data_IF_067609518485
#
_entry.id   IF_067609518485
#
_cell.length_a   1.000
_cell.length_b   1.000
_cell.length_c   1.000
_cell.angle_alpha   90.00
_cell.angle_beta   90.00
_cell.angle_gamma   90.00
#
_symmetry.space_group_name_H-M   'P 1'
#
loop_
_entity.id
_entity.type
_entity.pdbx_description
1 polymer ?
#
# COMPACT_ATOMS: atom_id res chain seq x y z
N UNK A 1 -28.86 24.86 -12.22
CA UNK A 1 -28.42 23.35 -11.35
C UNK A 1 -27.86 23.58 -10.23
N UNK A 2 -28.95 23.17 -9.27
CA UNK A 2 -28.17 23.04 -7.70
C UNK A 2 -26.93 21.93 -7.81
N UNK A 3 -25.81 22.48 -7.15
CA UNK A 3 -24.84 21.81 -7.02
C UNK A 3 -25.38 20.93 -5.86
N UNK A 4 -24.71 19.82 -6.36
CA UNK A 4 -25.05 18.55 -5.54
C UNK A 4 -24.16 17.98 -4.74
N UNK A 5 -24.91 18.10 -3.58
CA UNK A 5 -24.47 18.33 -2.06
C UNK A 5 -23.93 16.53 -2.28
N UNK A 6 -22.38 16.67 -2.37
CA UNK A 6 -21.68 14.96 -2.20
C UNK A 6 -21.84 14.60 -1.09
N UNK A 7 -22.10 13.08 -1.01
CA UNK A 7 -22.37 12.37 0.48
C UNK A 7 -21.11 12.11 1.23
N UNK A 8 -21.33 12.57 2.34
CA UNK A 8 -20.09 12.70 3.53
C UNK A 8 -19.65 11.16 3.24
N UNK A 9 -18.09 10.78 3.54
CA UNK A 9 -17.03 9.63 3.32
C UNK A 9 -16.58 9.26 4.72
N UNK A 10 -16.79 8.58 5.68
CA UNK A 10 -15.77 8.04 6.89
C UNK A 10 -15.31 6.73 6.49
N UNK A 11 -14.26 6.54 7.33
CA UNK A 11 -13.61 5.31 7.23
C UNK A 11 -14.45 4.37 8.75
N UNK A 12 -14.66 3.52 8.66
CA UNK A 12 -15.23 3.02 10.32
C UNK A 12 -13.69 1.38 10.77
N UNK A 13 -13.30 1.24 9.69
CA UNK A 13 -12.09 0.33 10.57
C UNK A 13 -10.93 0.82 9.35
N UNK A 14 -10.01 0.35 9.75
CA UNK A 14 -8.62 -0.05 8.85
C UNK A 14 -7.58 -1.29 9.80
N UNK A 15 -7.61 -1.95 8.89
CA UNK A 15 -6.41 -2.68 9.47
C UNK A 15 -5.43 -3.51 8.24
N UNK A 16 -4.24 -4.00 8.93
CA UNK A 16 -3.49 -4.66 8.00
C UNK A 16 -2.59 -5.82 8.87
N UNK A 17 -2.03 -7.05 7.49
CA UNK A 17 -1.30 -7.96 8.13
C UNK A 17 -0.05 -7.57 7.94
N UNK A 18 0.28 -8.17 9.28
CA UNK A 18 2.24 -8.20 9.27
C UNK A 18 2.89 -7.83 7.80
N UNK A 19 3.50 -6.97 7.65
CA UNK A 19 4.35 -6.92 6.49
C UNK A 19 5.86 -7.80 7.06
N UNK A 20 5.77 -8.92 5.54
CA UNK A 20 6.46 -10.18 5.98
C UNK A 20 8.05 -9.33 4.58
N UNK A 21 8.95 -10.07 5.04
CA UNK A 21 10.16 -9.77 4.20
C UNK A 21 10.05 -10.53 3.14
N UNK A 22 11.06 -10.08 1.83
CA UNK A 22 11.07 -11.24 0.69
C UNK A 22 11.34 -12.45 1.09
N UNK A 23 10.69 -13.32 0.27
CA UNK A 23 10.78 -14.80 0.45
C UNK A 23 10.86 -15.25 1.62
N UNK A 24 10.12 -14.77 2.38
CA UNK A 24 10.30 -15.21 4.24
C UNK A 24 8.81 -15.52 4.87
N UNK A 25 8.54 -14.94 6.13
CA UNK A 25 7.47 -15.19 6.51
C UNK A 25 6.09 -15.48 6.17
N UNK A 26 5.78 -14.53 4.91
CA UNK A 26 4.71 -14.47 4.22
C UNK A 26 4.72 -15.35 2.90
N UNK A 27 5.75 -15.71 2.73
CA UNK A 27 5.48 -15.78 1.11
C UNK A 27 5.35 -17.05 0.50
N UNK A 28 4.40 -17.98 2.01
CA UNK A 28 3.65 -19.39 1.00
C UNK A 28 2.16 -18.82 0.81
N UNK A 29 2.19 -17.56 1.04
CA UNK A 29 0.38 -16.86 0.56
C UNK A 29 0.79 -16.00 -0.59
N UNK A 30 -0.23 -16.55 -1.68
CA UNK A 30 -0.25 -15.54 -2.48
C UNK A 30 -1.34 -14.26 -2.40
N UNK A 31 -1.13 -13.21 -2.91
CA UNK A 31 -1.05 -11.42 -2.86
C UNK A 31 -3.02 -11.56 -2.52
N UNK A 32 -4.12 -12.19 -2.82
CA UNK A 32 -5.37 -12.55 -2.71
C UNK A 32 -5.51 -13.22 -1.45
N UNK A 33 -4.83 -14.31 -0.97
CA UNK A 33 -4.62 -14.73 0.05
C UNK A 33 -4.28 -13.55 1.37
N UNK A 34 -3.65 -12.86 1.51
CA UNK A 34 -2.94 -11.58 2.08
C UNK A 34 -4.19 -10.70 2.20
N UNK A 35 -4.21 -10.11 0.79
CA UNK A 35 -6.30 -9.48 1.03
C UNK A 35 -6.86 -10.19 1.39
N UNK A 36 -7.76 -11.47 1.84
CA UNK A 36 -8.97 -11.90 2.23
C UNK A 36 -8.40 -11.62 3.45
N UNK A 37 -7.52 -11.91 4.47
CA UNK A 37 -7.27 -12.06 6.00
C UNK A 37 -7.32 -10.10 6.23
N UNK A 38 -7.19 -9.37 5.80
CA UNK A 38 -7.13 -8.10 5.68
C UNK A 38 -8.74 -7.85 5.63
N UNK A 39 -9.27 -7.79 4.05
CA UNK A 39 -10.90 -7.53 4.23
C UNK A 39 -11.49 -7.89 5.30
N UNK A 40 -11.37 -9.55 5.52
CA UNK A 40 -12.12 -10.12 7.18
C UNK A 40 -11.78 -8.84 8.25
N UNK A 41 -10.43 -9.32 8.20
CA UNK A 41 -10.74 -8.19 9.53
C UNK A 41 -10.72 -6.79 9.95
N UNK A 42 -11.10 -5.90 8.42
CA UNK A 42 -11.42 -4.95 8.51
C UNK A 42 -12.96 -4.53 8.85
N UNK A 43 -13.66 -5.72 7.93
CA UNK A 43 -15.28 -5.99 8.23
C UNK A 43 -15.28 -6.39 10.21
N UNK A 44 -14.83 -7.46 10.62
CA UNK A 44 -15.06 -7.35 12.09
C UNK A 44 -14.57 -6.74 12.88
N UNK A 45 -13.42 -5.67 12.45
CA UNK A 45 -13.13 -4.60 13.28
C UNK A 45 -14.06 -3.69 13.38
N UNK A 46 -14.97 -3.10 12.14
CA UNK A 46 -16.19 -1.99 11.94
C UNK A 46 -17.27 -3.35 12.58
N UNK A 47 -17.65 -4.62 12.97
CA UNK A 47 -18.56 -4.44 13.24
C UNK A 47 -19.84 -4.50 12.32
N UNK A 48 -19.82 -5.01 11.69
CA UNK A 48 -20.66 -4.90 10.46
C UNK A 48 -21.00 -6.21 10.08
N UNK A 49 -22.10 -6.80 9.53
CA UNK A 49 -22.41 -8.19 8.82
C UNK A 49 -21.71 -8.49 7.48
N UNK A 50 -21.29 -9.01 6.88
CA UNK A 50 -20.51 -9.29 5.49
C UNK A 50 -21.01 -8.95 4.43
N UNK A 51 -22.18 -9.49 4.44
CA UNK A 51 -23.60 -9.47 3.65
C UNK A 51 -23.72 -7.80 3.46
N UNK A 52 -23.39 -6.71 4.59
CA UNK A 52 -23.75 -4.99 3.95
C UNK A 52 -22.54 -4.79 3.01
N UNK A 53 -21.85 -5.24 2.73
CA UNK A 53 -20.55 -4.73 2.01
C UNK A 53 -21.14 -5.01 0.08
N UNK A 54 -21.11 -3.74 -0.01
CA UNK A 54 -21.68 -3.61 -1.03
C UNK A 54 -20.50 -3.87 -2.85
N UNK A 55 -19.39 -3.31 -2.23
CA UNK A 55 -18.65 -3.58 -3.34
C UNK A 55 -17.14 -3.09 -2.77
N UNK A 56 -16.20 -4.06 -3.86
CA UNK A 56 -14.74 -4.12 -3.28
C UNK A 56 -13.48 -3.76 -4.24
N UNK A 57 -12.78 -2.33 -3.54
CA UNK A 57 -11.68 -2.00 -4.82
C UNK A 57 -10.15 -2.35 -4.10
N UNK A 58 -9.21 -3.49 -4.36
CA UNK A 58 -8.29 -4.13 -4.13
C UNK A 58 -7.31 -3.29 -5.34
N UNK A 59 -6.16 -2.85 -4.64
CA UNK A 59 -4.93 -2.69 -5.54
C UNK A 59 -3.69 -3.03 -5.10
N UNK A 60 -3.67 -3.90 -6.68
CA UNK A 60 -2.45 -4.83 -6.44
C UNK A 60 -1.76 -4.35 -8.11
N UNK A 61 -0.43 -4.40 -8.20
CA UNK A 61 0.16 -4.09 -9.03
C UNK A 61 0.90 -5.62 -9.78
N UNK A 62 1.71 -6.18 -9.13
CA UNK A 62 1.55 -7.39 -9.59
C UNK A 62 0.69 -8.48 -9.85
N UNK A 63 -0.14 -8.49 -10.70
CA UNK A 63 -1.30 -9.76 -11.28
C UNK A 63 -0.57 -10.84 -11.98
N UNK A 64 0.34 -11.12 -12.45
CA UNK A 64 0.30 -11.92 -13.07
C UNK A 64 0.68 -13.44 -12.13
N UNK A 65 0.55 -14.52 -12.58
CA UNK A 65 0.28 -15.89 -11.52
C UNK A 65 -0.91 -15.37 -10.40
N UNK A 66 -1.77 -14.37 -10.65
CA UNK A 66 -2.38 -14.06 -8.97
C UNK A 66 -3.45 -14.98 -9.65
N UNK A 67 -3.91 -15.56 -10.72
CA UNK A 67 -5.50 -16.14 -11.16
C UNK A 67 -6.33 -14.88 -11.78
N UNK A 68 -7.56 -15.04 -12.07
CA UNK A 68 -8.84 -14.14 -12.60
C UNK A 68 -9.02 -13.90 -11.49
N UNK A 69 -9.39 -12.40 -11.87
CA UNK A 69 -9.60 -11.17 -10.80
C UNK A 69 -8.97 -11.30 -9.48
N UNK A 70 -7.97 -11.11 -8.85
CA UNK A 70 -7.36 -10.98 -7.89
C UNK A 70 -8.18 -10.05 -6.22
N UNK A 71 -8.73 -8.89 -7.08
CA UNK A 71 -9.81 -8.79 -6.04
C UNK A 71 -10.94 -9.17 -5.87
N UNK A 72 -11.62 -10.03 -6.85
CA UNK A 72 -12.86 -10.65 -6.20
C UNK A 72 -12.60 -12.06 -5.49
N UNK A 73 -10.67 -12.60 -5.63
CA UNK A 73 -10.76 -13.57 -4.79
C UNK A 73 -10.66 -13.24 -3.12
N UNK A 74 -9.90 -12.41 -3.04
CA UNK A 74 -9.25 -12.03 -1.68
C UNK A 74 -10.76 -11.59 -1.37
N UNK A 75 -12.45 -11.28 -1.64
CA UNK A 75 -13.66 -10.61 -0.99
C UNK A 75 -14.15 -11.83 -1.10
N UNK A 76 -13.96 -13.09 -1.63
CA UNK A 76 -15.11 -14.32 -1.42
C UNK A 76 -14.29 -15.18 -0.62
N UNK A 77 -13.28 -15.26 -0.95
CA UNK A 77 -11.89 -15.88 0.31
C UNK A 77 -12.50 -14.74 2.03
N UNK A 78 -12.36 -14.08 1.91
CA UNK A 78 -13.00 -13.46 2.94
C UNK A 78 -14.49 -13.62 3.52
N UNK A 79 -15.70 -14.13 2.78
CA UNK A 79 -16.81 -15.14 2.83
C UNK A 79 -17.95 -13.65 2.83
N UNK A 80 -17.34 -12.98 1.69
CA UNK A 80 -18.60 -11.91 1.75
C UNK A 80 -19.17 -12.45 0.37
N UNK A 81 -20.44 -11.92 0.17
CA UNK A 81 -21.23 -12.30 -0.98
C UNK A 81 -20.62 -12.70 -2.02
N UNK A 82 -21.35 -13.43 -2.89
CA UNK A 82 -21.20 -13.93 -4.49
C UNK A 82 -21.55 -12.87 -5.25
N UNK A 83 -22.94 -11.88 -4.50
CA UNK A 83 -23.27 -10.54 -5.21
C UNK A 83 -22.71 -9.53 -5.36
N UNK A 84 -21.54 -9.39 -4.62
CA UNK A 84 -20.52 -8.46 -4.17
C UNK A 84 -19.13 -7.73 -5.60
N UNK A 85 -19.45 -7.21 -6.37
CA UNK A 85 -18.83 -6.58 -7.42
C UNK A 85 -17.26 -6.32 -6.79
N UNK A 86 -16.29 -6.77 -7.17
CA UNK A 86 -14.90 -6.13 -7.57
C UNK A 86 -13.96 -5.96 -8.38
N UNK A 87 -13.19 -5.11 -8.24
CA UNK A 87 -12.45 -4.50 -9.23
C UNK A 87 -11.32 -4.42 -8.89
N UNK A 88 -9.58 -4.97 -9.06
CA UNK A 88 -8.57 -4.95 -8.88
C UNK A 88 -7.75 -3.66 -9.82
N UNK A 89 -7.36 -2.49 -8.73
CA UNK A 89 -6.63 -1.72 -9.33
C UNK A 89 -5.23 -1.67 -9.60
N UNK A 90 -4.84 -0.81 -10.52
CA UNK A 90 -3.17 -0.72 -10.88
C UNK A 90 -3.04 0.67 -11.55
N UNK A 91 -2.30 1.29 -10.04
CA UNK A 91 -1.63 2.27 -10.56
C UNK A 91 0.06 2.35 -9.21
N UNK A 92 0.77 1.17 -9.87
CA UNK A 92 1.82 1.07 -9.18
C UNK A 92 1.53 0.68 -7.52
N UNK A 93 2.64 1.86 -7.04
CA UNK A 93 3.12 2.17 -5.56
C UNK A 93 1.79 2.51 -4.89
N UNK A 94 0.84 2.93 -5.88
CA UNK A 94 -0.20 4.69 -6.03
C UNK A 94 -1.58 3.21 -5.38
N UNK A 95 -1.41 2.11 -5.75
CA UNK A 95 -2.65 0.88 -6.46
C UNK A 95 -3.57 1.23 -4.99
N UNK A 96 -3.04 0.81 -3.39
CA UNK A 96 -3.97 1.10 -2.52
C UNK A 96 -4.78 2.24 -2.32
N UNK A 97 -4.01 3.41 -2.18
CA UNK A 97 -4.37 4.80 -1.92
C UNK A 97 -5.77 5.13 -3.31
N UNK A 98 -5.08 4.73 -4.20
CA UNK A 98 -5.85 5.08 -5.73
C UNK A 98 -7.15 4.18 -5.41
N UNK A 99 -7.64 2.51 -4.68
CA UNK A 99 -8.43 2.25 -4.38
C UNK A 99 -9.39 2.50 -3.38
N UNK A 100 -9.00 3.32 -2.26
CA UNK A 100 -9.78 4.29 -1.18
C UNK A 100 -10.31 5.53 -2.40
N UNK A 101 -9.52 5.87 -2.81
CA UNK A 101 -10.15 7.23 -3.79
C UNK A 101 -11.52 6.72 -4.51
N UNK A 102 -11.15 5.54 -5.61
CA UNK A 102 -12.14 5.00 -6.22
C UNK A 102 -13.67 4.75 -5.58
N UNK A 103 -12.95 4.24 -4.34
CA UNK A 103 -14.43 3.55 -3.59
C UNK A 103 -14.77 5.06 -2.89
N UNK A 104 -14.10 6.14 -2.53
CA UNK A 104 -15.03 7.30 -1.84
C UNK A 104 -15.53 7.93 -3.21
N UNK A 105 -15.00 8.22 -3.98
CA UNK A 105 -16.36 8.44 -4.77
C UNK A 105 -17.09 8.01 -5.02
N UNK A 106 -17.09 6.60 -5.17
CA UNK A 106 -18.50 5.96 -5.07
C UNK A 106 -19.63 5.96 -4.42
N UNK A 107 -19.31 6.49 -3.41
CA UNK A 107 -20.13 6.64 -2.23
C UNK A 107 -20.57 8.25 -2.16
N UNK A 108 -19.76 9.21 -2.50
CA UNK A 108 -19.65 10.47 -2.55
C UNK A 108 -21.18 10.25 -3.83
N UNK A 109 -20.78 9.43 -4.64
CA UNK A 109 -21.83 9.97 -6.20
C UNK A 109 -23.58 9.20 -5.41
N UNK A 110 -23.71 8.49 -4.17
CA UNK A 110 -24.15 7.41 -4.25
C UNK A 110 -24.51 6.42 -4.73
N UNK A 111 -24.20 5.65 -5.25
CA UNK A 111 -23.86 4.21 -5.89
C UNK A 111 -23.83 3.32 -5.23
N UNK A 112 -23.01 3.53 -4.26
CA UNK A 112 -22.81 2.82 -3.01
C UNK A 112 -23.28 3.43 -1.77
N UNK A 113 -23.29 2.62 -0.37
CA UNK A 113 -23.36 3.35 0.79
C UNK A 113 -21.98 2.60 1.86
N UNK A 114 -21.56 1.60 1.34
CA UNK A 114 -20.81 0.88 2.14
C UNK A 114 -19.54 -0.31 1.25
N UNK A 115 -18.49 0.25 1.29
CA UNK A 115 -17.68 -0.23 0.35
C UNK A 115 -16.01 -0.08 0.94
N UNK A 116 -15.51 -2.03 1.04
CA UNK A 116 -14.14 -2.58 0.72
C UNK A 116 -13.17 -1.87 0.26
N UNK A 117 -12.16 -0.91 0.74
CA UNK A 117 -11.03 -0.45 -0.60
C UNK A 117 -9.42 -1.03 0.32
N UNK A 118 -8.42 -0.62 -0.12
CA UNK A 118 -7.19 -1.18 0.21
C UNK A 118 -5.99 -1.89 -1.07
N UNK A 119 -5.64 -2.79 -0.26
CA UNK A 119 -4.69 -2.81 -1.29
C UNK A 119 -3.83 -4.28 -0.82
N UNK A 120 -3.10 -5.31 -1.46
CA UNK A 120 -2.22 -6.01 -1.50
C UNK A 120 -1.34 -6.49 -2.77
N UNK A 121 -0.18 -7.16 -2.01
CA UNK A 121 0.99 -7.99 -2.43
C UNK A 121 1.65 -9.17 -2.15
N UNK A 122 2.29 -9.30 -3.10
CA UNK A 122 3.03 -10.57 -2.87
C UNK A 122 4.06 -10.70 -3.79
N UNK A 123 5.17 -9.88 -3.38
CA UNK A 123 6.27 -10.02 -4.29
C UNK A 123 6.87 -11.13 -4.22
N UNK A 124 7.12 -11.98 -3.77
CA UNK A 124 7.66 -12.98 -3.01
C UNK A 124 7.19 -14.04 -3.95
N UNK A 125 5.50 -14.00 -4.57
CA UNK A 125 5.05 -14.75 -5.64
C UNK A 125 5.16 -14.28 -6.70
N UNK A 126 5.52 -13.40 -7.58
CA UNK A 126 5.89 -12.64 -9.09
C UNK A 126 6.65 -13.62 -9.49
N UNK A 127 5.83 -14.39 -10.95
CA UNK A 127 6.53 -15.13 -11.63
C UNK A 127 7.42 -14.38 -12.16
N UNK A 128 8.64 -15.58 -12.87
CA UNK A 128 8.78 -15.09 -14.18
C UNK A 128 8.10 -15.24 -15.49
N UNK A 129 8.72 -14.37 -16.81
CA UNK A 129 7.85 -14.47 -18.11
C UNK A 129 8.80 -14.66 -18.86
N UNK A 130 8.27 -15.87 -20.02
CA UNK A 130 9.00 -16.05 -21.21
C UNK A 130 7.26 -15.87 -22.24
N UNK A 131 8.04 -14.97 -23.06
CA UNK A 131 7.45 -14.46 -24.33
C UNK A 131 6.55 -15.91 -24.91
N UNK A 132 4.89 -15.56 -25.40
CA UNK A 132 4.68 -16.61 -26.08
C UNK A 132 4.93 -16.32 -27.70
N UNK A 133 5.10 -17.59 -28.23
CA UNK A 133 6.09 -17.66 -29.57
C UNK A 133 6.64 -18.58 -29.86
N UNK A 134 7.55 -18.86 -30.98
CA UNK A 134 8.75 -19.54 -31.45
C UNK A 134 9.68 -19.49 -29.87
N UNK A 135 10.54 -20.07 -29.69
CA UNK A 135 11.85 -20.33 -28.36
C UNK A 135 12.92 -20.00 -30.31
N UNK A 136 13.60 -18.68 -30.30
CA UNK A 136 14.41 -17.86 -30.91
C UNK A 136 15.25 -19.43 -30.80
N UNK A 137 16.46 -19.92 -31.84
CA UNK A 137 18.06 -19.81 -31.80
C UNK A 137 18.79 -19.38 -31.14
N UNK A 138 19.47 -19.83 -30.33
CA UNK A 138 20.64 -19.16 -29.84
C UNK A 138 20.14 -19.07 -28.20
N UNK A 139 18.74 -19.42 -27.60
CA UNK A 139 18.27 -19.30 -26.37
C UNK A 139 17.33 -18.34 -26.16
N UNK A 140 16.42 -18.62 -24.85
CA UNK A 140 15.90 -17.86 -24.30
C UNK A 140 16.08 -17.16 -22.93
N UNK A 141 15.93 -15.78 -22.83
CA UNK A 141 15.51 -14.97 -21.30
C UNK A 141 14.48 -15.57 -21.20
N UNK A 142 14.05 -15.30 -19.88
CA UNK A 142 12.99 -15.60 -18.55
C UNK A 142 13.03 -14.09 -17.96
N UNK A 143 12.42 -13.03 -18.12
CA UNK A 143 12.65 -11.95 -17.74
C UNK A 143 11.37 -12.03 -16.42
N UNK A 144 12.28 -11.38 -15.34
CA UNK A 144 11.78 -11.13 -14.01
C UNK A 144 10.59 -10.37 -13.78
N UNK A 145 9.61 -10.72 -13.52
CA UNK A 145 7.81 -9.59 -13.27
C UNK A 145 7.95 -8.35 -12.63
N UNK A 146 8.95 -8.82 -11.41
CA UNK A 146 8.78 -8.17 -10.52
C UNK A 146 10.01 -6.63 -10.92
N UNK A 147 10.97 -6.61 -11.47
CA UNK A 147 12.09 -5.82 -11.99
C UNK A 147 11.09 -5.15 -13.06
N UNK A 148 10.64 -5.86 -14.01
CA UNK A 148 9.57 -5.45 -15.39
C UNK A 148 8.54 -4.64 -15.17
N UNK A 149 7.28 -5.55 -14.62
CA UNK A 149 6.20 -4.42 -14.14
C UNK A 149 6.08 -3.54 -13.28
N UNK A 150 7.41 -3.89 -12.32
CA UNK A 150 6.92 -3.18 -11.09
C UNK A 150 8.41 -2.36 -10.92
N UNK A 151 9.01 -2.45 -11.08
CA UNK A 151 10.67 -1.68 -11.07
C UNK A 151 11.53 -0.62 -11.84
N UNK A 152 10.76 -0.88 -13.42
CA UNK A 152 11.43 -0.59 -14.32
C UNK A 152 10.68 0.31 -14.87
N UNK A 153 11.45 1.56 -15.45
CA UNK A 153 10.38 2.92 -16.14
C UNK A 153 10.11 2.05 -17.22
N UNK A 154 9.43 2.74 -17.43
CA UNK A 154 8.17 2.11 -19.13
C UNK A 154 8.97 2.61 -20.02
N UNK A 155 9.60 3.73 -20.05
CA UNK A 155 10.10 5.36 -21.54
C UNK A 155 11.51 4.68 -21.35
N UNK A 156 12.31 5.14 -20.04
CA UNK A 156 14.20 4.88 -20.15
C UNK A 156 14.85 3.81 -19.59
N UNK A 157 13.70 2.71 -19.54
CA UNK A 157 14.27 1.26 -18.96
C UNK A 157 14.98 0.85 -18.10
N UNK A 158 15.37 1.89 -17.11
CA UNK A 158 15.92 2.01 -15.73
C UNK A 158 14.90 1.67 -14.97
N UNK A 159 16.16 1.05 -13.90
CA UNK A 159 15.42 0.70 -12.60
C UNK A 159 14.82 1.86 -11.46
N UNK A 160 14.07 2.06 -10.50
CA UNK A 160 13.01 3.17 -10.06
C UNK A 160 14.28 3.79 -9.30
N UNK A 161 14.89 2.83 -8.82
CA UNK A 161 16.05 3.10 -7.57
C UNK A 161 17.37 4.45 -8.61
N UNK A 162 17.60 4.23 -10.04
CA UNK A 162 18.17 5.25 -10.71
C UNK A 162 17.26 6.96 -11.01
N UNK A 163 15.67 7.13 -10.76
CA UNK A 163 15.14 8.21 -10.65
C UNK A 163 15.42 8.90 -9.13
N UNK A 164 15.46 7.58 -7.64
CA UNK A 164 15.77 8.14 -6.88
C UNK A 164 17.52 9.02 -6.48
N UNK A 165 18.42 8.67 -7.49
CA UNK A 165 19.59 8.87 -7.46
C UNK A 165 19.39 10.30 -8.39
N UNK A 166 18.72 10.41 -9.22
CA UNK A 166 18.44 11.52 -10.00
C UNK A 166 18.13 12.63 -9.50
N UNK A 167 17.08 12.64 -8.38
CA UNK A 167 16.04 13.56 -7.50
C UNK A 167 17.48 13.84 -6.66
N UNK A 168 17.98 12.71 -6.25
CA UNK A 168 18.97 13.16 -4.91
C UNK A 168 20.14 14.25 -5.42
N UNK A 169 20.12 13.86 -6.68
CA UNK A 169 21.73 15.01 -7.64
C UNK A 169 20.53 15.87 -7.75
N UNK A 170 19.85 16.56 -8.16
CA UNK A 170 19.18 17.31 -8.69
C UNK A 170 18.75 18.24 -7.55
N UNK A 171 18.30 17.90 -6.47
CA UNK A 171 18.14 18.70 -5.20
C UNK A 171 18.64 18.31 -3.80
N UNK A 172 20.25 18.00 -4.12
CA UNK A 172 21.67 18.10 -3.32
C UNK A 172 21.31 16.81 -2.06
N UNK A 173 20.64 16.08 -2.15
CA UNK A 173 20.41 15.17 -1.15
C UNK A 173 21.41 14.02 -0.92
N UNK A 174 22.46 14.11 -0.15
CA UNK A 174 23.84 13.50 0.42
C UNK A 174 23.18 11.94 0.68
N UNK A 175 24.56 10.88 0.23
CA UNK A 175 23.98 10.19 1.12
C UNK A 175 24.17 9.93 2.59
N UNK A 176 24.59 10.90 3.48
CA UNK A 176 24.81 10.73 4.66
C UNK A 176 23.68 11.28 5.46
N UNK A 177 22.61 11.83 4.88
CA UNK A 177 21.07 12.27 5.00
C UNK A 177 20.22 10.84 4.87
N UNK A 178 19.97 10.32 3.06
CA UNK A 178 19.28 9.11 3.57
C UNK A 178 19.88 7.88 4.29
N UNK A 179 21.39 7.69 4.63
CA UNK A 179 21.53 7.08 5.63
C UNK A 179 21.01 7.21 6.81
N UNK A 180 20.89 8.36 7.83
CA UNK A 180 20.44 8.87 8.79
C UNK A 180 19.18 8.92 8.55
N UNK A 181 18.15 9.41 7.86
CA UNK A 181 16.87 9.29 7.62
C UNK A 181 16.09 7.71 7.58
N UNK A 182 17.30 6.53 7.21
CA UNK A 182 16.93 5.72 6.67
C UNK A 182 17.15 4.63 8.60
N UNK A 183 18.48 5.05 9.17
CA UNK A 183 18.21 5.10 10.34
C UNK A 183 17.14 5.30 11.09
N UNK A 184 16.89 6.79 11.07
CA UNK A 184 15.86 7.40 12.28
C UNK A 184 14.14 5.97 12.01
N UNK A 185 14.07 5.83 10.36
CA UNK A 185 12.77 5.32 10.37
C UNK A 185 12.65 3.80 11.55
N UNK A 186 14.16 3.12 10.55
CA UNK A 186 14.06 1.68 12.12
C UNK A 186 13.57 2.05 13.10
N UNK A 187 14.50 2.95 14.01
CA UNK A 187 13.96 3.14 15.53
C UNK A 187 13.12 3.41 15.51
N UNK A 188 12.09 4.50 14.59
CA UNK A 188 10.82 4.87 14.84
C UNK A 188 10.08 3.82 15.11
N UNK A 189 10.22 2.55 13.96
CA UNK A 189 9.47 1.45 13.66
C UNK A 189 9.93 0.62 14.82
N UNK A 190 10.84 0.57 15.22
CA UNK A 190 11.18 -0.64 16.49
C UNK A 190 10.82 0.03 18.34
N UNK A 191 10.37 1.46 18.43
CA UNK A 191 9.68 2.35 19.58
C UNK A 191 8.42 2.23 19.22
N UNK A 192 8.14 2.23 17.96
CA UNK A 192 6.37 2.07 17.97
C UNK A 192 6.01 0.09 18.18
N UNK A 193 6.74 -0.55 17.64
CA UNK A 193 6.33 -1.86 17.83
C UNK A 193 6.63 -2.22 19.76
N UNK A 194 7.62 -1.74 20.56
CA UNK A 194 7.84 -1.81 21.59
C UNK A 194 6.65 -1.27 22.43
N UNK A 195 6.34 0.24 21.81
CA UNK A 195 4.97 0.67 22.77
C UNK A 195 3.89 -0.02 22.19
N UNK A 196 3.59 -0.90 21.49
CA UNK A 196 3.06 -1.79 20.78
C UNK A 196 1.16 -0.59 20.07
N UNK A 197 1.91 0.01 19.78
CA UNK A 197 0.98 1.11 18.71
C UNK A 197 0.36 0.54 17.54
N UNK A 198 1.17 -1.12 16.72
CA UNK A 198 0.53 -1.07 15.82
C UNK A 198 -0.56 -2.60 16.10
N UNK A 199 -0.22 -2.77 17.60
CA UNK A 199 -1.37 -3.84 17.76
C UNK A 199 -2.82 -3.56 17.68
N UNK A 200 -3.21 -2.43 17.21
CA UNK A 200 -4.82 -1.67 17.02
C UNK A 200 -4.67 -2.52 15.50
N UNK A 201 -3.82 -2.35 14.83
CA UNK A 201 -3.93 -2.55 13.05
C UNK A 201 -3.40 -3.51 12.62
N UNK A 202 -2.65 -4.35 13.02
CA UNK A 202 -1.88 -5.19 12.35
C UNK A 202 -3.21 -6.81 12.55
N UNK A 203 -3.71 -7.52 12.03
CA UNK A 203 -3.97 -8.70 11.89
C UNK A 203 -3.25 -9.98 11.73
N UNK A 204 -3.43 -10.61 12.91
CA UNK A 204 -2.13 -11.96 12.85
C UNK A 204 -2.16 -12.93 11.87
N UNK A 205 -2.02 -13.30 10.85
CA UNK A 205 -1.88 -14.23 10.00
C UNK A 205 -0.96 -15.38 10.49
N UNK A 206 -1.84 -16.62 10.34
CA UNK A 206 -1.49 -18.18 10.46
C UNK A 206 -1.32 -18.81 8.96
N UNK A 207 0.54 -19.52 9.20
CA UNK A 207 0.72 -19.98 8.26
C UNK A 207 1.04 -21.34 8.55
N UNK A 208 -0.24 -22.53 7.80
CA UNK A 208 0.07 -23.47 8.17
C UNK A 208 1.44 -24.57 8.36
N UNK A 209 1.57 -25.41 9.07
CA UNK A 209 2.30 -26.23 9.45
C UNK A 209 2.93 -27.02 8.44
N UNK A 210 3.58 -27.31 7.81
CA UNK A 210 3.93 -28.85 7.01
C UNK A 210 3.98 -29.61 7.96
N UNK A 211 3.24 -31.07 7.16
CA UNK A 211 3.27 -32.39 7.91
C UNK A 211 3.74 -32.33 9.36
N UNK A 212 2.91 -32.30 10.15
CA UNK A 212 3.39 -32.41 11.46
C UNK A 212 3.93 -31.44 12.02
N UNK A 213 4.01 -30.61 11.64
CA UNK A 213 4.60 -29.03 12.61
C UNK A 213 3.33 -28.47 13.31
N UNK A 214 3.68 -27.60 13.88
CA UNK A 214 3.10 -26.41 14.08
C UNK A 214 2.68 -25.67 13.34
N UNK A 215 1.27 -24.76 13.30
CA UNK A 215 1.16 -23.67 12.76
C UNK A 215 1.98 -22.62 13.04
N UNK A 216 2.50 -21.35 12.41
CA UNK A 216 3.42 -20.32 12.70
C UNK A 216 2.37 -18.94 12.85
N UNK A 217 1.91 -18.30 13.96
CA UNK A 217 1.72 -17.42 13.92
C UNK A 217 2.54 -15.98 13.49
N UNK A 218 2.27 -15.21 12.04
CA UNK A 218 3.02 -14.04 11.90
C UNK A 218 2.08 -12.84 12.86
N UNK A 219 2.68 -12.31 13.62
CA UNK A 219 1.84 -11.28 14.25
C UNK A 219 2.64 -9.72 14.40
N UNK A 220 3.69 -9.81 13.66
CA UNK A 220 4.56 -8.42 13.78
C UNK A 220 5.30 -8.25 12.10
N UNK A 221 5.72 -7.49 12.12
CA UNK A 221 6.69 -6.93 11.00
C UNK A 221 7.94 -7.58 10.91
N UNK A 222 8.11 -7.87 9.97
CA UNK A 222 9.52 -8.29 9.83
C UNK A 222 10.96 -7.51 9.45
N UNK A 223 10.31 -6.32 8.49
CA UNK A 223 12.01 -6.22 7.95
C UNK A 223 12.63 -5.43 9.06
N UNK A 224 11.63 -4.21 10.34
CA UNK A 224 12.54 -3.53 10.86
C UNK A 224 13.42 -4.10 11.93
N UNK A 225 13.53 -5.17 12.37
CA UNK A 225 14.25 -5.91 12.67
C UNK A 225 16.01 -6.73 12.06
N UNK A 226 15.51 -6.27 10.73
CA UNK A 226 17.01 -6.65 9.83
C UNK A 226 17.88 -5.99 9.84
N UNK A 227 18.50 -5.32 10.46
CA UNK A 227 18.98 -4.28 10.07
C UNK A 227 20.35 -4.08 10.68
N UNK A 228 21.70 -3.86 10.72
CA UNK A 228 22.75 -3.56 11.34
C UNK A 228 23.53 -1.99 11.35
N UNK A 229 22.93 -1.08 12.40
CA UNK A 229 23.27 0.53 11.80
C UNK A 229 24.71 0.62 11.74
N UNK A 230 25.68 -0.28 11.93
CA UNK A 230 26.90 0.05 11.75
C UNK A 230 27.62 0.02 10.23
N UNK A 231 26.83 -0.83 9.64
CA UNK A 231 26.98 -1.50 8.15
C UNK A 231 26.26 -0.41 7.22
N UNK A 232 25.64 0.08 7.73
CA UNK A 232 24.72 0.99 7.00
C UNK A 232 25.61 2.24 6.04
N UNK A 233 26.40 2.97 7.02
CA UNK A 233 27.18 3.92 5.81
C UNK A 233 28.12 2.74 5.01
N UNK A 234 28.73 1.55 5.08
CA UNK A 234 29.49 1.19 4.69
C UNK A 234 29.20 0.11 3.51
N UNK A 235 27.63 0.51 3.29
CA UNK A 235 27.20 -0.39 2.20
C UNK A 235 27.51 0.43 0.40
N UNK A 236 27.13 -0.51 -0.34
CA UNK A 236 27.57 0.16 -1.59
C UNK A 236 26.48 0.85 -2.41
N UNK A 237 26.61 1.42 -3.11
CA UNK A 237 25.17 2.09 -3.86
C UNK A 237 24.72 0.96 -5.03
N UNK A 238 23.96 0.74 -5.10
CA UNK A 238 23.14 -0.63 -5.71
C UNK A 238 22.68 0.21 -7.08
N UNK A 239 22.11 1.13 -7.04
CA UNK A 239 21.76 1.55 -8.87
C UNK A 239 22.80 2.82 -9.47
N UNK A 240 23.33 3.05 -9.03
CA UNK A 240 24.71 3.88 -9.65
C UNK A 240 25.95 3.47 -8.95
N UNK A 241 27.05 3.21 -9.84
CA UNK A 241 28.25 3.12 -9.26
C UNK A 241 29.59 4.39 -9.44
N UNK A 242 28.73 5.36 -10.50
CA UNK A 242 29.64 6.69 -9.94
C UNK A 242 29.07 7.58 -9.02
N UNK A 243 29.42 8.42 -7.96
CA UNK A 243 28.96 9.15 -7.19
C UNK A 243 27.47 8.75 -6.81
N UNK A 244 26.73 7.37 -6.78
CA UNK A 244 25.50 7.31 -6.06
C UNK A 244 25.56 7.25 -4.61
N UNK A 245 24.17 7.19 -4.75
CA UNK A 245 23.82 7.48 -2.81
C UNK A 245 22.98 6.48 -1.96
N UNK A 246 21.83 6.21 -3.52
CA UNK A 246 21.22 4.94 -3.05
C UNK A 246 21.43 3.41 -2.40
N UNK A 247 21.27 3.16 -1.56
CA UNK A 247 21.81 1.47 -0.97
C UNK A 247 20.34 0.79 -0.40
N UNK A 248 20.59 -0.70 -0.34
CA UNK A 248 19.94 -1.60 0.31
C UNK A 248 19.09 -1.14 1.59
N UNK A 249 19.84 -0.43 2.45
CA UNK A 249 19.54 0.23 3.45
C UNK A 249 18.78 1.08 3.48
N UNK A 250 19.17 2.20 2.76
CA UNK A 250 18.42 3.34 2.72
C UNK A 250 17.31 3.51 1.44
N UNK A 251 16.88 2.54 0.69
CA UNK A 251 15.78 2.21 -0.11
C UNK A 251 15.11 1.65 0.72
N UNK A 252 13.83 1.05 0.44
CA UNK A 252 12.39 0.15 0.47
C UNK A 252 13.15 -0.59 -0.09
N UNK A 253 12.66 -1.89 1.08
CA UNK A 253 12.90 -3.23 0.60
C UNK A 253 11.89 -4.09 -0.21
N UNK A 254 11.98 -5.41 -0.57
CA UNK A 254 10.76 -6.07 -1.25
C UNK A 254 9.75 -6.50 -0.56
N UNK A 255 9.11 -6.73 -0.29
CA UNK A 255 7.68 -7.32 0.61
C UNK A 255 6.66 -7.94 0.61
N UNK A 256 5.52 -8.46 0.92
CA UNK A 256 4.41 -9.34 1.03
C UNK A 256 3.74 -8.51 2.30
N UNK A 257 2.21 -8.26 1.60
CA UNK A 257 1.42 -7.72 3.09
C UNK A 257 -0.06 -7.24 2.29
N UNK A 258 -0.79 -6.87 3.20
CA UNK A 258 -2.53 -6.23 2.59
C UNK A 258 -3.01 -5.37 3.51
N UNK A 259 -3.79 -4.40 3.02
CA UNK A 259 -4.03 -3.67 4.43
C UNK A 259 -5.70 -3.52 3.70
N UNK A 260 -6.86 -2.82 4.64
CA UNK A 260 -8.26 -2.68 3.93
C UNK A 260 -8.30 -1.71 4.96
N UNK A 261 -9.51 -1.13 4.22
CA UNK A 261 -10.71 -0.28 4.93
C UNK A 261 -11.94 -0.51 4.66
N UNK A 262 -12.81 -0.29 5.44
CA UNK A 262 -14.33 -0.38 5.63
C UNK A 262 -14.41 1.38 5.30
N UNK A 263 -15.16 2.07 3.93
CA UNK A 263 -16.08 3.02 3.86
C UNK A 263 -17.33 2.90 4.12
N UNK A 264 -17.49 4.13 4.59
CA UNK A 264 -19.21 4.20 4.19
C UNK A 264 -19.79 5.67 4.26
N UNK A 265 -21.00 5.81 3.41
CA UNK A 265 -21.74 6.87 3.88
C UNK A 265 -21.59 7.42 5.19
N UNK A 266 -21.67 8.60 5.78
CA UNK A 266 -22.09 9.03 6.86
C UNK A 266 -23.32 8.41 7.54
N UNK A 267 -24.31 8.94 6.61
CA UNK A 267 -25.84 8.35 7.00
C UNK A 267 -25.67 6.68 7.03
N UNK A 268 -24.85 5.48 6.30
CA UNK A 268 -24.79 4.01 6.46
C UNK A 268 -24.37 3.93 8.15
N UNK A 269 -23.09 4.72 7.86
CA UNK A 269 -22.78 4.32 9.58
C UNK A 269 -23.65 4.60 10.57
N UNK A 270 -23.95 5.95 10.79
CA UNK A 270 -25.42 6.05 11.97
C UNK A 270 -26.21 5.02 11.80
N UNK A 271 -26.96 4.83 10.31
CA UNK A 271 -28.08 3.57 10.48
C UNK A 271 -27.48 2.43 11.17
N UNK A 272 -26.60 2.06 11.09
CA UNK A 272 -25.60 0.64 11.18
C UNK A 272 -25.49 0.98 13.07
N UNK A 273 -25.07 2.12 13.53
CA UNK A 273 -24.72 2.54 14.99
C UNK A 273 -23.81 1.87 14.75
N UNK A 274 -22.30 2.18 13.68
CA UNK A 274 -20.84 2.00 14.03
C UNK A 274 -20.48 3.77 14.08
N UNK A 275 -19.14 3.44 14.84
CA UNK A 275 -18.41 4.78 15.30
C UNK A 275 -17.42 5.30 14.09
N UNK A 276 -17.63 6.14 13.38
CA UNK A 276 -16.51 6.12 12.48
C UNK A 276 -15.10 6.87 13.45
N UNK A 277 -13.70 6.21 12.55
CA UNK A 277 -12.93 6.81 13.13
C UNK A 277 -11.88 7.60 12.24
N UNK A 278 -12.57 8.27 11.07
CA UNK A 278 -12.11 9.34 10.42
C UNK A 278 -12.81 9.77 8.86
N UNK A 279 -12.93 10.81 8.84
CA UNK A 279 -13.61 11.55 7.80
C UNK A 279 -12.58 11.38 6.31
N UNK A 280 -13.35 11.03 5.43
CA UNK A 280 -12.28 11.30 4.11
C UNK A 280 -12.79 12.99 3.87
N UNK A 281 -11.50 13.66 3.75
CA UNK A 281 -12.52 15.11 3.14
C UNK A 281 -11.53 15.58 2.02
N UNK A 282 -10.87 14.64 1.49
CA UNK A 282 -10.02 15.22 0.14
C UNK A 282 -9.20 14.26 -0.34
N UNK A 283 -8.64 14.07 -1.63
CA UNK A 283 -7.62 13.54 -2.62
C UNK A 283 -7.57 13.83 -3.51
N UNK A 284 -6.32 14.02 -3.83
CA UNK A 284 -6.25 14.04 -5.17
C UNK A 284 -4.32 13.41 -6.17
N UNK A 285 -4.68 13.23 -7.50
CA UNK A 285 -3.34 12.37 -8.42
C UNK A 285 -2.44 13.85 -8.49
N UNK A 286 -1.46 13.45 -8.67
CA UNK A 286 -0.14 14.59 -9.61
C UNK A 286 0.36 13.30 -10.23
N UNK A 287 0.89 14.25 -11.18
CA UNK A 287 1.98 13.32 -12.08
C UNK A 287 2.65 14.43 -12.69
N UNK A 288 3.91 14.33 -12.80
CA UNK A 288 5.31 15.15 -13.44
C UNK A 288 5.82 13.61 -14.33
N UNK A 289 7.21 14.29 -14.91
CA UNK A 289 7.61 14.09 -15.50
C UNK A 289 8.00 11.92 -14.91
N UNK A 290 8.38 11.00 -15.54
CA UNK A 290 8.56 10.00 -15.57
C UNK A 290 9.70 9.67 -13.97
N UNK A 291 11.16 10.31 -14.55
CA UNK A 291 12.59 10.24 -13.71
C UNK A 291 12.04 10.72 -12.78
N UNK A 292 11.07 12.00 -12.74
CA UNK A 292 10.71 12.71 -11.38
C UNK A 292 10.08 12.22 -10.30
N UNK A 293 9.12 11.22 -10.71
CA UNK A 293 8.42 10.75 -9.93
C UNK A 293 8.69 11.34 -8.39
N UNK A 294 10.23 10.58 -7.62
CA UNK A 294 10.38 11.03 -6.16
C UNK A 294 9.56 12.70 -5.85
N UNK A 295 9.23 13.38 -6.86
CA UNK A 295 9.15 14.83 -6.21
C UNK A 295 7.33 14.56 -6.63
N UNK A 296 6.62 13.60 -7.17
CA UNK A 296 5.27 13.90 -7.42
C UNK A 296 4.72 14.34 -6.33
N UNK A 297 4.47 13.93 -5.10
CA UNK A 297 3.93 13.69 -4.22
C UNK A 297 3.75 15.09 -3.46
N UNK A 298 5.06 15.70 -3.83
CA UNK A 298 4.94 17.77 -3.62
C UNK A 298 3.95 18.38 -4.45
N UNK A 299 3.47 18.12 -5.42
CA UNK A 299 2.74 18.49 -6.39
C UNK A 299 0.68 17.74 -5.82
N UNK A 300 0.86 16.59 -5.48
CA UNK A 300 -0.21 16.39 -5.33
C UNK A 300 -1.07 16.88 -3.78
N UNK A 301 0.07 16.86 -2.92
CA UNK A 301 -0.62 17.36 -1.77
C UNK A 301 -1.46 19.24 -1.75
N UNK A 302 -0.40 19.93 -2.36
CA UNK A 302 -1.09 21.02 -2.62
C UNK A 302 -2.04 21.56 -3.69
N UNK A 303 -2.38 20.66 -4.16
CA UNK A 303 -3.51 20.56 -5.14
C UNK A 303 -5.00 20.44 -4.29
N UNK A 304 -5.60 19.90 -3.18
CA UNK A 304 -5.70 19.73 -1.90
C UNK A 304 -6.17 20.85 -1.36
N UNK A 305 -5.10 21.37 -0.77
CA UNK A 305 -4.86 22.74 0.46
C UNK A 305 -4.28 23.89 -0.23
N UNK A 306 -4.43 24.06 -1.54
CA UNK A 306 -3.37 25.40 -1.60
C UNK A 306 -1.54 25.32 -1.39
N UNK A 307 -1.07 26.52 -1.52
CA UNK A 307 0.31 26.62 -0.69
C UNK A 307 0.14 27.30 0.65
N UNK A 308 1.33 27.49 1.35
CA UNK A 308 1.35 28.05 2.63
C UNK A 308 0.24 27.48 3.82
N UNK A 309 0.18 28.10 4.99
CA UNK A 309 -0.37 28.41 6.40
C UNK A 309 -1.49 26.93 6.01
N UNK A 310 -2.56 26.87 5.02
CA UNK A 310 -3.16 25.56 4.92
C UNK A 310 -2.28 24.63 4.99
N UNK A 311 -1.36 24.09 4.43
CA UNK A 311 -1.03 22.85 4.22
C UNK A 311 -0.09 22.67 5.89
N UNK A 312 0.32 23.39 6.69
CA UNK A 312 0.58 23.06 7.89
C UNK A 312 -0.24 22.62 8.73
N UNK A 313 -1.76 22.82 8.65
CA UNK A 313 -2.76 22.26 9.15
C UNK A 313 -2.78 20.87 9.16
N UNK A 314 -1.66 19.89 7.91
CA UNK A 314 -1.64 18.52 8.00
C UNK A 314 -1.16 18.20 9.53
N UNK A 315 -1.82 18.24 10.40
CA UNK A 315 -1.58 17.61 11.71
C UNK A 315 -1.97 16.47 11.59
N UNK A 316 -0.95 15.08 11.95
CA UNK A 316 -1.12 14.02 12.67
C UNK A 316 -1.20 14.24 13.96
N UNK A 317 -2.06 15.35 15.03
CA UNK A 317 -2.07 15.64 16.41
C UNK A 317 -3.43 14.74 16.68
N UNK A 318 -2.83 13.81 17.55
CA UNK A 318 -3.67 13.01 18.39
C UNK A 318 -3.81 14.50 19.38
N UNK A 319 -4.65 15.04 19.04
CA UNK A 319 -4.83 16.03 20.55
C UNK A 319 -6.08 15.14 21.39
N UNK A 320 -5.88 15.00 22.87
CA UNK A 320 -6.42 14.29 23.50
C UNK A 320 -7.96 14.29 23.62
N UNK A 321 -8.08 16.03 23.37
CA UNK A 321 -9.46 16.53 23.40
C UNK A 321 -10.08 16.98 22.48
N UNK A 322 -9.92 16.97 20.81
CA UNK A 322 -10.70 16.77 19.79
C UNK A 322 -11.24 15.55 19.29
N UNK A 323 -12.63 15.50 19.12
CA UNK A 323 -12.90 14.12 18.33
C UNK A 323 -12.94 13.95 16.78
N UNK A 324 -12.17 14.75 15.71
CA UNK A 324 -11.78 14.38 14.52
C UNK A 324 -10.87 14.24 14.09
N UNK A 325 -10.61 12.57 14.06
CA UNK A 325 -9.29 12.59 12.96
C UNK A 325 -9.57 12.92 11.48
N UNK A 326 -8.94 13.84 11.06
CA UNK A 326 -9.37 14.22 9.40
C UNK A 326 -8.27 13.38 8.76
N UNK A 327 -8.44 12.38 7.83
CA UNK A 327 -7.36 11.27 6.70
C UNK A 327 -7.68 11.99 5.33
N UNK A 328 -6.46 12.67 5.25
CA UNK A 328 -5.94 12.93 3.65
C UNK A 328 -5.35 12.30 2.99
N UNK A 329 -5.55 12.12 1.84
CA UNK A 329 -4.99 11.15 0.47
C UNK A 329 -4.14 12.10 -0.40
N UNK A 330 -2.99 12.37 -0.19
CA UNK A 330 -2.24 12.72 -1.46
C UNK A 330 -1.41 11.69 -1.89
N UNK A 331 -1.69 11.04 -3.18
CA UNK A 331 -1.02 10.20 -4.24
C UNK A 331 -0.82 10.80 -5.41
N UNK A 332 0.45 10.19 -5.45
CA UNK A 332 1.55 10.68 -6.47
C UNK A 332 2.20 9.15 -7.50
N UNK A 333 2.41 9.59 -8.62
CA UNK A 333 2.90 8.58 -9.77
C UNK A 333 4.14 8.93 -10.39
N UNK A 334 4.99 7.56 -10.89
CA UNK A 334 5.59 7.50 -12.10
C UNK A 334 5.32 7.10 -13.17
N UNK A 335 4.22 7.98 -13.60
CA UNK A 335 3.61 7.64 -14.92
C UNK A 335 4.43 7.75 -16.59
#
# INVERSE_FOLDING_TARGET
MQAREEREVVIVSAVRTPIGSFRSSLSPLQAPQLGSIAVKGAIEKAGIPKDAVQEVYMGQVLQAGAGQAPARQAALNAGLNISTPCTTVNKVCASGMKSIMLASQNLMLGHQDIMVAGGMESMSNSPYYLARGDTPYGGVHLQDSLVYDGLTDAYQKFHMGVCGENTAKKMGISRQEQDEFAINSYKKTASAVESGIFSKEIVPVTIPGKRGKPDVIVNTDEEYKRVNFEKVPQLPTVFQKENGTITAANASTINDGSAACVLMTFDAAEKMNVKPLARIVGFADAAVAPIDFPISPAFAIPKEYGYGEKARRFCLQTAPHQQERTVVWADSVAL
#
